data_IF_014652073691
#
_entry.id   IF_014652073691
#
_cell.length_a   1.000
_cell.length_b   1.000
_cell.length_c   1.000
_cell.angle_alpha   90.00
_cell.angle_beta   90.00
_cell.angle_gamma   90.00
#
_symmetry.space_group_name_H-M   'P 1'
#
loop_
_entity.id
_entity.type
_entity.pdbx_description
1 polymer ?
#
# COMPACT_ATOMS: atom_id res chain seq x y z
N UNK A 1 -37.94 -20.07 -40.98
CA UNK A 1 -37.44 -19.35 -39.48
C UNK A 1 -36.34 -19.79 -39.09
N UNK A 2 -35.05 -18.27 -39.08
CA UNK A 2 -34.15 -18.50 -38.96
C UNK A 2 -33.75 -17.81 -38.11
N UNK A 3 -33.82 -18.05 -36.21
CA UNK A 3 -33.20 -17.28 -35.32
C UNK A 3 -31.85 -16.66 -35.32
N UNK A 4 -31.88 -15.13 -35.42
CA UNK A 4 -30.32 -14.48 -35.52
C UNK A 4 -30.15 -14.67 -34.16
N UNK A 5 -29.13 -15.35 -33.35
CA UNK A 5 -28.04 -14.71 -31.99
C UNK A 5 -28.38 -12.90 -31.84
N UNK A 6 -28.43 -12.96 -30.61
CA UNK A 6 -27.99 -11.90 -29.87
C UNK A 6 -26.51 -11.09 -30.13
N UNK A 7 -26.54 -9.74 -30.45
CA UNK A 7 -25.45 -9.03 -30.41
C UNK A 7 -24.99 -9.06 -29.18
N UNK A 8 -24.06 -9.10 -28.54
CA UNK A 8 -23.26 -8.78 -27.39
C UNK A 8 -22.86 -7.06 -27.20
N UNK A 9 -23.84 -6.94 -26.22
CA UNK A 9 -23.69 -5.37 -25.75
C UNK A 9 -22.15 -4.99 -25.30
N UNK A 10 -21.20 -4.00 -26.44
CA UNK A 10 -19.99 -3.43 -26.30
C UNK A 10 -20.52 -2.05 -25.39
N UNK A 11 -19.61 -2.51 -23.89
CA UNK A 11 -20.14 -1.52 -22.82
C UNK A 11 -18.81 -0.13 -23.25
N UNK A 12 -19.75 1.17 -23.59
CA UNK A 12 -19.20 2.03 -24.79
C UNK A 12 -18.08 3.12 -23.45
N UNK A 13 -17.78 2.29 -22.35
CA UNK A 13 -16.51 3.33 -21.67
C UNK A 13 -15.40 2.39 -21.40
N UNK A 14 -14.95 1.11 -22.42
CA UNK A 14 -13.93 0.42 -22.24
C UNK A 14 -13.52 0.42 -24.09
N UNK A 15 -12.81 1.37 -24.31
CA UNK A 15 -12.68 1.12 -25.76
C UNK A 15 -11.84 -0.59 -25.65
N UNK A 16 -11.67 -0.89 -26.26
CA UNK A 16 -11.16 -2.89 -26.59
C UNK A 16 -9.53 -2.62 -26.84
N UNK A 17 -8.49 -2.01 -25.37
CA UNK A 17 -7.16 -1.75 -25.55
C UNK A 17 -6.99 -3.08 -25.94
N UNK A 18 -6.18 -3.50 -26.53
CA UNK A 18 -5.77 -4.95 -27.21
C UNK A 18 -4.59 -5.28 -26.49
N UNK A 19 -5.37 -6.82 -25.88
CA UNK A 19 -3.82 -6.97 -25.22
C UNK A 19 -2.94 -7.64 -25.60
N UNK A 20 -1.84 -6.54 -25.56
CA UNK A 20 -0.42 -6.40 -26.04
C UNK A 20 0.15 -5.99 -25.00
N UNK A 21 0.60 -6.70 -24.10
CA UNK A 21 2.06 -7.27 -23.99
C UNK A 21 2.26 -8.57 -23.45
N UNK A 22 2.53 -9.06 -24.21
CA UNK A 22 3.30 -11.09 -23.84
C UNK A 22 4.34 -10.32 -22.93
N UNK A 23 5.05 -10.97 -22.29
CA UNK A 23 6.82 -10.87 -21.63
C UNK A 23 7.77 -10.79 -22.66
N UNK A 24 7.85 -9.33 -23.12
CA UNK A 24 9.49 -9.77 -24.34
C UNK A 24 9.06 -9.41 -25.54
N UNK A 25 8.11 -8.61 -26.17
CA UNK A 25 7.75 -7.61 -27.25
C UNK A 25 8.86 -6.59 -27.73
N UNK A 26 9.83 -6.69 -26.78
CA UNK A 26 10.96 -5.44 -26.89
C UNK A 26 10.54 -3.76 -27.00
N UNK A 27 9.16 -3.56 -26.96
CA UNK A 27 8.70 -1.97 -27.21
C UNK A 27 9.01 -1.49 -25.69
N UNK A 28 9.62 -0.11 -25.60
CA UNK A 28 10.33 0.29 -24.33
C UNK A 28 9.13 0.60 -23.69
N UNK A 29 8.72 0.57 -22.63
CA UNK A 29 7.67 0.44 -21.56
C UNK A 29 7.07 2.20 -21.30
N UNK A 30 7.92 3.01 -21.86
CA UNK A 30 7.36 4.34 -21.96
C UNK A 30 6.62 4.79 -23.12
N UNK A 31 6.52 4.19 -24.31
CA UNK A 31 5.75 4.41 -25.24
C UNK A 31 4.28 4.19 -25.18
N UNK A 32 3.53 3.76 -24.42
CA UNK A 32 2.46 3.19 -24.53
C UNK A 32 1.62 3.69 -23.07
N UNK A 33 0.17 3.50 -23.43
CA UNK A 33 -0.11 3.30 -22.14
C UNK A 33 -0.48 1.75 -21.59
N UNK A 34 -0.25 1.50 -20.56
CA UNK A 34 -0.35 -0.08 -20.01
C UNK A 34 -1.77 -0.40 -19.05
N UNK A 35 -2.70 -1.15 -19.51
CA UNK A 35 -3.96 -1.87 -18.81
C UNK A 35 -2.90 -3.28 -18.14
N UNK A 36 -3.35 -2.61 -17.11
CA UNK A 36 -2.99 -4.02 -15.80
C UNK A 36 -4.44 -4.77 -15.36
N UNK A 37 -4.89 -5.78 -15.39
CA UNK A 37 -5.65 -6.46 -15.17
C UNK A 37 -6.03 -6.72 -13.91
N UNK A 38 -7.14 -6.79 -12.91
CA UNK A 38 -7.30 -7.26 -11.80
C UNK A 38 -6.88 -8.01 -11.06
N UNK A 39 -6.63 -9.48 -11.99
CA UNK A 39 -6.12 -10.68 -12.48
C UNK A 39 -4.72 -10.88 -12.30
N UNK A 40 -4.10 -10.02 -13.00
CA UNK A 40 -2.65 -10.26 -13.55
C UNK A 40 -2.23 -9.50 -12.48
N UNK A 41 -1.85 -9.10 -11.23
CA UNK A 41 -1.40 -8.84 -10.52
C UNK A 41 0.11 -9.40 -9.81
N UNK A 42 1.66 -8.46 -10.07
CA UNK A 42 2.89 -9.16 -9.70
C UNK A 42 2.65 -9.85 -8.05
N UNK A 43 2.69 -10.94 -7.58
CA UNK A 43 2.71 -11.62 -6.58
C UNK A 43 4.34 -11.65 -5.69
N UNK A 44 5.59 -11.54 -6.58
CA UNK A 44 6.79 -11.07 -6.46
C UNK A 44 7.38 -9.72 -5.84
N UNK A 45 6.63 -9.78 -4.25
CA UNK A 45 7.10 -8.76 -3.59
C UNK A 45 7.14 -9.63 -2.35
N UNK A 46 7.96 -8.67 -1.48
CA UNK A 46 8.11 -8.48 0.38
C UNK A 46 6.75 -8.60 0.92
N UNK A 47 6.62 -10.09 1.82
CA UNK A 47 5.43 -10.46 2.28
C UNK A 47 5.76 -10.27 3.93
N UNK A 48 4.42 -10.46 4.33
CA UNK A 48 5.09 -10.58 5.84
C UNK A 48 3.81 -11.61 6.40
N UNK A 49 4.12 -11.83 7.70
CA UNK A 49 3.15 -13.28 8.08
C UNK A 49 1.39 -12.13 8.01
N UNK A 50 0.21 -12.83 7.64
CA UNK A 50 -0.60 -12.41 7.57
C UNK A 50 -1.00 -11.23 6.58
N UNK A 51 -0.06 -10.66 5.76
CA UNK A 51 -0.07 -9.58 4.58
C UNK A 51 0.45 -10.20 3.84
N UNK A 52 -0.49 -10.04 2.63
CA UNK A 52 -0.39 -10.65 1.18
C UNK A 52 0.20 -9.07 0.22
N UNK A 53 0.96 -8.98 -0.42
CA UNK A 53 1.20 -7.44 -1.41
C UNK A 53 1.33 -7.75 -2.93
N UNK A 54 0.70 -7.55 -3.70
CA UNK A 54 0.52 -7.27 -5.02
C UNK A 54 0.83 -6.22 -5.79
N UNK A 55 1.75 -6.13 -6.64
CA UNK A 55 1.85 -5.02 -7.25
C UNK A 55 1.37 -4.97 -9.08
N UNK A 56 0.61 -3.48 -8.54
CA UNK A 56 -0.37 -3.69 -10.40
C UNK A 56 0.71 -2.56 -10.92
N UNK A 57 1.52 -1.42 -10.90
CA UNK A 57 2.06 -0.18 -11.20
C UNK A 57 3.26 -0.08 -10.43
N UNK A 58 4.59 -0.51 -10.80
CA UNK A 58 5.93 -0.57 -10.93
C UNK A 58 6.71 -0.69 -11.98
N UNK A 59 7.90 0.19 -11.33
CA UNK A 59 8.96 0.27 -12.20
C UNK A 59 9.35 -1.17 -12.96
N UNK A 60 9.40 -3.04 -12.89
CA UNK A 60 9.97 -3.93 -13.05
C UNK A 60 7.98 -4.03 -14.11
N UNK A 61 7.04 -3.89 -13.74
CA UNK A 61 5.99 -4.15 -14.48
C UNK A 61 5.51 -3.28 -15.44
N UNK A 62 5.16 -2.21 -15.34
CA UNK A 62 5.19 -0.95 -16.46
C UNK A 62 5.86 0.09 -16.28
N UNK A 63 7.31 0.24 -16.37
CA UNK A 63 8.34 0.84 -16.52
C UNK A 63 8.12 2.53 -15.56
N UNK A 64 6.87 2.36 -14.81
CA UNK A 64 6.85 3.60 -13.44
C UNK A 64 8.21 4.03 -12.76
N UNK A 65 8.39 5.33 -13.18
CA UNK A 65 9.19 6.04 -12.01
C UNK A 65 9.36 6.59 -10.73
N UNK A 66 8.20 6.83 -10.60
CA UNK A 66 7.42 7.53 -9.33
C UNK A 66 6.65 7.31 -8.47
N UNK A 67 5.80 6.50 -8.89
CA UNK A 67 4.73 5.68 -8.42
C UNK A 67 5.00 4.36 -8.37
N UNK A 68 4.67 3.45 -7.31
CA UNK A 68 4.06 2.49 -7.01
C UNK A 68 2.81 2.29 -6.84
N UNK A 69 1.80 1.29 -6.84
CA UNK A 69 0.70 1.09 -6.80
C UNK A 69 0.67 -0.88 -6.99
N UNK A 70 -0.26 -1.04 -6.05
CA UNK A 70 -0.93 -2.14 -5.64
C UNK A 70 -1.70 -2.50 -4.67
N UNK A 71 -2.07 -4.13 -4.39
CA UNK A 71 -3.10 -4.65 -3.22
C UNK A 71 -2.08 -4.80 -1.88
N UNK A 72 -2.69 -4.43 -1.02
CA UNK A 72 -2.38 -5.39 0.39
C UNK A 72 -3.64 -5.96 0.80
N UNK A 73 -3.05 -7.58 0.92
CA UNK A 73 -4.60 -8.58 1.85
C UNK A 73 -3.84 -8.63 3.14
N UNK A 74 -4.72 -8.32 3.58
CA UNK A 74 -4.23 -8.33 5.25
C UNK A 74 -5.56 -9.17 5.83
N UNK A 75 -5.12 -10.07 6.39
CA UNK A 75 -5.79 -11.94 6.55
C UNK A 75 -6.41 -10.96 7.93
N UNK A 76 -7.55 -11.60 8.60
CA UNK A 76 -8.18 -11.82 10.06
C UNK A 76 -7.31 -11.58 11.02
N UNK A 77 -7.47 -10.75 11.99
CA UNK A 77 -6.94 -10.91 13.32
C UNK A 77 -5.78 -10.65 12.97
N UNK A 78 -5.25 -9.50 12.11
CA UNK A 78 -3.17 -9.50 12.03
C UNK A 78 -3.06 -7.97 12.15
N UNK A 79 -1.74 -7.83 12.97
CA UNK A 79 -1.20 -6.40 13.17
C UNK A 79 0.13 -6.42 12.80
N UNK A 80 0.24 -5.28 11.86
CA UNK A 80 1.73 -5.14 11.14
C UNK A 80 2.59 -4.54 12.83
N UNK A 81 3.95 -4.86 12.32
CA UNK A 81 4.93 -4.35 13.45
C UNK A 81 4.68 -2.78 13.10
N UNK A 82 4.89 -1.70 14.57
CA UNK A 82 5.40 -0.59 14.10
C UNK A 82 6.37 -0.26 13.08
N UNK A 83 6.16 0.74 12.81
CA UNK A 83 7.36 0.87 11.51
C UNK A 83 7.39 2.13 10.97
N UNK A 84 7.93 2.86 10.29
CA UNK A 84 7.53 4.58 9.16
C UNK A 84 8.58 3.70 7.59
N UNK A 85 7.82 4.59 6.89
CA UNK A 85 8.24 4.22 5.10
C UNK A 85 9.49 4.88 4.47
N UNK A 86 10.22 5.62 5.74
CA UNK A 86 11.46 6.53 5.55
C UNK A 86 10.81 7.70 4.72
N UNK A 87 11.21 8.29 4.12
CA UNK A 87 10.93 9.39 2.84
C UNK A 87 9.95 8.97 1.94
N UNK A 88 9.03 7.77 1.88
CA UNK A 88 7.95 7.52 1.18
C UNK A 88 6.92 8.29 1.40
N UNK A 89 6.32 8.83 0.76
CA UNK A 89 4.71 9.32 1.14
C UNK A 89 3.97 7.95 0.56
N UNK A 90 2.81 7.67 1.40
CA UNK A 90 2.05 6.68 0.98
C UNK A 90 0.58 7.11 0.89
N UNK A 91 -0.47 6.92 0.01
CA UNK A 91 -2.00 7.14 0.17
C UNK A 91 -2.19 5.36 -0.25
N UNK A 92 -3.50 5.33 1.03
CA UNK A 92 -4.27 4.14 1.02
C UNK A 92 -5.62 4.40 0.66
N UNK A 93 -6.10 3.54 -0.23
CA UNK A 93 -7.70 3.73 -0.31
C UNK A 93 -8.18 2.16 0.10
N UNK A 94 -9.18 2.48 0.97
CA UNK A 94 -9.64 0.68 1.32
C UNK A 94 -10.93 0.45 0.23
N UNK A 95 -10.42 -0.89 -0.17
CA UNK A 95 -11.46 -1.84 -0.93
C UNK A 95 -12.29 -2.90 -0.38
N UNK A 96 -11.99 -3.02 1.23
CA UNK A 96 -12.89 -4.21 1.48
C UNK A 96 -12.16 -4.66 3.09
N UNK A 97 -13.37 -4.68 4.10
CA UNK A 97 -13.41 -4.88 4.99
C UNK A 97 -13.08 -3.43 6.27
N UNK A 98 -12.82 -3.31 7.31
CA UNK A 98 -12.15 -2.48 8.30
C UNK A 98 -11.10 -2.42 8.91
N UNK A 99 -9.97 -2.05 7.84
CA UNK A 99 -8.83 -2.24 8.71
C UNK A 99 -8.56 -0.63 9.69
N UNK A 100 -7.48 -0.92 10.33
CA UNK A 100 -7.20 0.38 11.28
C UNK A 100 -5.99 0.87 10.96
N UNK A 101 -5.58 2.16 11.22
CA UNK A 101 -4.35 2.92 11.10
C UNK A 101 -4.35 3.45 12.07
N UNK A 102 -2.92 2.84 13.59
CA UNK A 102 -2.70 3.36 14.74
C UNK A 102 -1.16 3.91 14.56
N UNK A 103 -1.00 5.31 15.26
CA UNK A 103 -0.14 6.25 15.06
C UNK A 103 -0.11 6.94 16.84
N UNK A 104 1.20 7.46 16.99
CA UNK A 104 0.99 8.65 18.23
C UNK A 104 0.85 9.62 18.19
N UNK A 105 0.05 10.80 18.23
CA UNK A 105 -0.81 12.08 18.45
C UNK A 105 -0.47 12.94 19.99
N UNK A 106 0.28 13.73 19.73
CA UNK A 106 0.66 14.74 21.03
C UNK A 106 -0.48 15.94 21.38
N UNK A 107 -1.45 15.59 20.12
CA UNK A 107 -2.34 17.02 20.30
C UNK A 107 -1.70 18.48 20.13
N UNK A 108 -0.53 18.76 18.99
CA UNK A 108 0.52 19.92 19.18
C UNK A 108 0.96 20.30 20.29
N UNK A 109 1.63 19.86 21.07
CA UNK A 109 1.95 19.37 22.73
C UNK A 109 0.96 19.81 23.83
N UNK A 110 0.36 19.86 23.61
CA UNK A 110 -0.90 20.11 24.60
C UNK A 110 -1.24 19.34 25.89
N UNK A 111 -0.19 18.03 25.85
CA UNK A 111 -0.64 16.92 26.51
C UNK A 111 0.20 15.84 26.72
N UNK A 112 0.13 14.85 26.80
CA UNK A 112 0.35 13.53 26.55
C UNK A 112 0.20 13.19 25.55
N UNK A 113 1.15 11.96 24.80
CA UNK A 113 0.90 11.60 23.55
C UNK A 113 -0.14 10.72 23.96
N UNK A 114 -0.99 10.34 22.96
CA UNK A 114 -1.64 9.34 22.85
C UNK A 114 -2.20 8.53 21.63
N UNK A 115 -2.72 7.13 21.41
CA UNK A 115 -2.90 6.23 20.43
C UNK A 115 -4.14 6.59 20.14
N UNK A 116 -3.68 7.41 19.00
CA UNK A 116 -5.10 7.38 17.42
C UNK A 116 -5.16 6.31 17.11
N UNK A 117 -6.56 5.70 16.79
CA UNK A 117 -6.82 4.90 15.82
C UNK A 117 -7.88 5.40 14.60
N UNK A 118 -7.34 5.34 13.54
CA UNK A 118 -8.08 5.58 12.21
C UNK A 118 -8.85 4.16 12.05
N UNK A 119 -10.21 4.48 12.45
CA UNK A 119 -11.58 3.06 12.29
C UNK A 119 -11.47 3.54 10.33
N UNK A 120 -11.45 2.59 9.70
CA UNK A 120 -11.66 3.27 7.97
C UNK A 120 -12.73 2.06 7.63
N UNK A 121 -13.42 2.24 6.24
CA UNK A 121 -14.87 1.40 5.84
C UNK A 121 -14.19 1.63 4.13
N UNK A 122 -14.52 0.50 3.38
CA UNK A 122 -14.66 0.85 2.14
C UNK A 122 -15.17 2.27 1.70
N UNK A 123 -14.38 2.54 0.79
CA UNK A 123 -14.76 3.73 0.04
C UNK A 123 -13.23 4.81 0.89
N UNK A 124 -12.86 4.85 1.91
CA UNK A 124 -11.79 5.47 2.55
C UNK A 124 -10.53 5.47 1.85
N UNK A 125 -9.86 6.66 2.59
CA UNK A 125 -8.56 7.61 2.13
C UNK A 125 -7.92 7.56 3.73
N UNK A 126 -6.72 6.80 3.75
CA UNK A 126 -5.50 7.27 4.49
C UNK A 126 -4.45 8.01 3.41
N UNK A 127 -3.74 8.83 3.86
CA UNK A 127 -2.32 9.36 4.05
C UNK A 127 -1.28 9.04 4.98
N UNK A 128 -0.59 8.50 4.94
CA UNK A 128 1.11 8.74 5.98
C UNK A 128 1.76 9.15 4.99
N UNK A 129 1.77 10.16 6.28
CA UNK A 129 3.46 10.80 5.61
C UNK A 129 4.87 10.26 5.71
N UNK A 130 5.60 10.80 5.49
CA UNK A 130 7.12 10.40 5.55
C UNK A 130 7.82 10.20 6.90
N UNK A 131 7.99 9.61 7.50
CA UNK A 131 8.43 8.99 8.89
C UNK A 131 7.72 9.35 9.43
N UNK A 132 6.15 9.07 9.74
CA UNK A 132 5.41 8.55 10.97
C UNK A 132 5.40 7.55 10.93
N UNK A 133 5.73 7.27 12.78
CA UNK A 133 5.59 5.74 13.40
C UNK A 133 3.94 5.27 13.44
N UNK A 134 3.92 4.10 12.72
CA UNK A 134 2.25 3.56 12.46
C UNK A 134 2.30 2.42 12.48
N UNK A 135 1.40 1.63 12.92
CA UNK A 135 1.24 0.09 12.45
C UNK A 135 -0.59 -0.02 11.73
N UNK A 136 -0.66 -0.94 11.00
CA UNK A 136 -2.16 -1.34 10.27
C UNK A 136 -2.66 -2.79 10.77
N UNK A 137 -3.59 -2.93 10.92
CA UNK A 137 -4.29 -3.77 11.51
C UNK A 137 -5.51 -3.82 10.84
N UNK A 138 -5.89 -5.27 10.84
CA UNK A 138 -7.49 -6.09 10.77
C UNK A 138 -8.28 -6.65 11.89
N UNK A 139 -8.66 -5.89 12.76
CA UNK A 139 -9.02 -6.76 13.91
C UNK A 139 -10.02 -7.34 13.48
N UNK A 140 -11.20 -7.54 12.46
CA UNK A 140 -11.97 -8.73 12.06
C UNK A 140 -11.61 -9.88 12.26
N UNK A 141 -11.95 -10.56 13.08
CA UNK A 141 -11.75 -12.05 13.63
C UNK A 141 -11.37 -13.78 12.13
N UNK A 142 -12.47 -12.50 11.09
CA UNK A 142 -13.47 -13.82 10.13
C UNK A 142 -12.56 -13.43 8.76
N UNK A 143 -12.66 -11.83 8.64
CA UNK A 143 -12.72 -11.20 7.29
C UNK A 143 -11.59 -10.53 6.92
N UNK A 144 -10.83 -10.78 5.51
CA UNK A 144 -9.52 -9.99 5.42
C UNK A 144 -10.43 -8.45 4.96
N UNK A 145 -9.25 -7.83 4.91
CA UNK A 145 -9.42 -6.23 4.76
C UNK A 145 -8.59 -6.64 2.99
N UNK A 146 -9.06 -5.35 2.11
CA UNK A 146 -8.05 -5.40 1.02
C UNK A 146 -8.29 -3.74 0.95
N UNK A 147 -6.84 -3.50 0.71
CA UNK A 147 -6.74 -2.02 0.48
C UNK A 147 -5.52 -1.40 -0.77
N UNK A 148 -5.63 -0.90 -1.57
CA UNK A 148 -4.96 -0.12 -2.93
C UNK A 148 -3.85 0.59 -1.88
N UNK A 149 -2.49 0.14 -1.94
CA UNK A 149 -1.17 1.06 -1.62
C UNK A 149 -0.78 1.87 -2.86
N UNK A 150 -0.91 3.13 -2.40
CA UNK A 150 0.03 4.01 -3.41
C UNK A 150 1.30 4.31 -2.81
N UNK A 151 2.30 4.76 -3.58
CA UNK A 151 3.49 5.30 -2.89
C UNK A 151 4.67 6.01 -3.19
N UNK A 152 5.03 6.81 -3.34
CA UNK A 152 6.57 7.79 -3.91
C UNK A 152 7.80 7.06 -4.52
N UNK A 153 7.86 5.83 -3.70
CA UNK A 153 9.02 5.16 -3.92
C UNK A 153 8.74 3.52 -4.53
N UNK A 154 10.00 3.21 -5.56
CA UNK A 154 9.58 1.94 -6.07
C UNK A 154 9.92 0.90 -5.33
N UNK A 155 10.89 1.06 -4.51
CA UNK A 155 11.01 -0.28 -3.73
C UNK A 155 10.81 0.47 -2.24
N UNK A 156 9.86 -0.36 -1.61
CA UNK A 156 9.34 -0.70 -0.23
C UNK A 156 10.30 -0.13 0.68
N UNK A 157 10.22 1.04 1.36
CA UNK A 157 11.18 1.29 3.08
C UNK A 157 10.30 0.78 3.87
N UNK A 158 11.00 -0.14 4.26
CA UNK A 158 10.16 -0.51 6.43
C UNK A 158 11.03 -0.54 7.25
N UNK A 159 11.04 0.61 7.90
CA UNK A 159 11.79 0.87 9.33
C UNK A 159 11.36 0.42 10.47
N UNK A 160 11.44 -0.97 11.05
CA UNK A 160 11.16 -1.69 12.17
C UNK A 160 11.34 -0.75 13.31
N UNK A 161 10.27 -0.53 14.29
CA UNK A 161 10.31 0.05 15.34
C UNK A 161 10.03 -0.76 16.54
N UNK A 162 10.52 -0.51 17.97
CA UNK A 162 10.00 -0.86 18.96
C UNK A 162 8.61 -0.79 19.95
N UNK A 163 8.44 0.44 19.45
CA UNK A 163 6.85 1.00 19.49
C UNK A 163 6.68 2.14 18.71
N UNK A 164 5.78 2.89 18.81
CA UNK A 164 5.42 4.16 18.10
C UNK A 164 5.93 5.43 19.10
N UNK A 165 5.94 6.34 18.21
CA UNK A 165 6.67 7.32 18.75
C UNK A 165 6.19 9.09 18.10
N UNK A 166 5.93 9.93 18.56
CA UNK A 166 5.69 11.40 18.06
C UNK A 166 6.69 11.89 16.66
N UNK A 167 6.79 11.99 15.87
CA UNK A 167 7.63 12.22 14.94
C UNK A 167 7.66 13.43 15.19
N UNK A 168 9.31 14.17 15.60
CA UNK A 168 9.84 15.74 15.47
C UNK A 168 10.23 16.08 17.29
N UNK A 169 9.25 14.94 17.83
CA UNK A 169 9.56 15.03 19.51
C UNK A 169 10.72 14.41 19.96
N UNK A 170 11.86 14.90 19.86
CA UNK A 170 13.39 14.38 19.67
C UNK A 170 13.71 13.19 20.35
N UNK A 171 14.18 12.55 19.49
CA UNK A 171 14.32 11.17 19.78
C UNK A 171 15.75 11.19 20.73
N UNK A 172 15.69 11.31 22.12
CA UNK A 172 16.48 11.57 23.12
C UNK A 172 17.93 10.31 22.62
N UNK A 173 18.94 11.47 21.94
CA UNK A 173 20.33 10.28 22.22
C UNK A 173 20.56 9.61 23.05
N UNK A 174 20.16 8.36 22.81
CA UNK A 174 20.60 6.97 23.57
C UNK A 174 21.97 6.25 23.06
N UNK A 175 23.10 6.63 23.42
CA UNK A 175 24.16 6.38 23.86
C UNK A 175 25.02 5.67 22.52
N UNK A 176 26.25 6.60 22.52
CA UNK A 176 27.52 5.40 21.75
C UNK A 176 28.05 5.97 22.65
N UNK A 177 28.53 5.93 23.59
CA UNK A 177 29.73 5.45 24.58
C UNK A 177 30.98 4.79 24.45
N UNK A 178 31.58 5.09 23.32
CA UNK A 178 32.96 3.93 22.98
C UNK A 178 33.85 4.43 24.27
N UNK A 179 33.89 3.56 25.28
CA UNK A 179 34.72 2.83 25.31
C UNK A 179 35.87 2.51 24.87
N UNK A 180 37.36 3.12 25.00
CA UNK A 180 38.63 2.12 24.52
C UNK A 180 39.57 3.46 23.90
N UNK A 181 40.20 4.08 24.76
CA UNK A 181 41.92 3.44 24.46
C UNK A 181 42.26 4.96 25.10
#
# INVERSE_FOLDING_TARGET
MTTTPPEQGHDAFHPHLHDTAAPGDGTPLRRRLHHIRADGLDGDTAQTGGMRRFAAVSGQTVGSERIWMGQTHVAPDTSSANHHHGESETAIFVVKGHPEFVFLDDGGGAGPAEEIRLRTAPGDYIFVPPYVPHREENPDPDDEAVVVIARSTQEAIVVNLPHLYVLGQGDGEADGEAQGR
#
